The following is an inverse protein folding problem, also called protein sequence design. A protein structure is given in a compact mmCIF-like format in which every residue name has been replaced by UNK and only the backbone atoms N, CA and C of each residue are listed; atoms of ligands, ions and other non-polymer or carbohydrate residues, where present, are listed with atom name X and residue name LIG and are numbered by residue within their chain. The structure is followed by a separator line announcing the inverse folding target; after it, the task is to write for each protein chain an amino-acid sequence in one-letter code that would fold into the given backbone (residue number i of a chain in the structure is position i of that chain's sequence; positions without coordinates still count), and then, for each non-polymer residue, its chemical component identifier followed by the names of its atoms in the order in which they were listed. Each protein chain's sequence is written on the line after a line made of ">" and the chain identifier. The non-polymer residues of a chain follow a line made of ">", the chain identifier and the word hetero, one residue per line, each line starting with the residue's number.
data_IF_744908837506
#
_entry.id   IF_744908837506
#
_cell.length_a   1.000
_cell.length_b   1.000
_cell.length_c   1.000
_cell.angle_alpha   90.00
_cell.angle_beta   90.00
_cell.angle_gamma   90.00
#
_symmetry.space_group_name_H-M   'P 1'
#
loop_
_entity.id
_entity.type
_entity.pdbx_description
1 polymer ?
#
# COMPACT_ATOMS: atom_id res chain seq x y z
N UNK A 1 -17.88 0.38 34.24
CA UNK A 1 -16.98 1.76 34.78
C UNK A 1 -16.62 1.75 33.22
N UNK A 2 -16.80 3.08 32.87
CA UNK A 2 -15.90 4.05 31.87
C UNK A 2 -14.65 5.47 32.19
N UNK A 3 -13.91 4.94 31.73
CA UNK A 3 -12.88 5.42 32.23
C UNK A 3 -13.00 6.89 30.51
N UNK A 4 -12.92 8.28 31.10
CA UNK A 4 -12.96 9.45 29.91
C UNK A 4 -11.90 9.72 29.97
N UNK A 5 -10.98 10.06 28.61
CA UNK A 5 -9.72 10.84 29.12
C UNK A 5 -9.96 12.19 28.06
N UNK A 6 -9.55 12.55 28.97
CA UNK A 6 -9.59 14.41 28.30
C UNK A 6 -8.72 14.66 27.33
N UNK A 7 -8.51 16.13 26.91
CA UNK A 7 -7.22 16.44 26.02
C UNK A 7 -6.53 16.80 26.74
N UNK A 8 -6.59 17.16 27.88
CA UNK A 8 -5.43 17.87 28.99
C UNK A 8 -4.73 16.29 29.23
N UNK A 9 -5.40 15.24 29.62
CA UNK A 9 -4.92 14.03 29.72
C UNK A 9 -4.00 14.00 29.33
N UNK A 10 -4.29 13.38 27.86
CA UNK A 10 -3.67 12.83 26.42
C UNK A 10 -2.45 14.08 26.29
N UNK A 11 -2.41 15.13 27.01
CA UNK A 11 -1.78 16.20 26.55
C UNK A 11 -0.11 15.63 27.73
N UNK A 12 -0.35 15.10 28.61
CA UNK A 12 0.56 15.22 29.47
C UNK A 12 1.41 13.73 29.25
N UNK A 13 0.46 12.89 28.76
CA UNK A 13 1.43 11.36 28.62
C UNK A 13 2.18 11.24 27.83
N UNK A 14 3.40 10.42 28.00
CA UNK A 14 4.83 10.42 27.22
C UNK A 14 4.38 9.98 25.67
N UNK A 15 4.63 10.06 24.64
CA UNK A 15 4.70 9.54 23.32
C UNK A 15 4.70 8.05 23.20
N UNK A 16 5.28 7.67 24.11
CA UNK A 16 4.51 5.73 24.23
C UNK A 16 3.72 5.26 24.16
N UNK A 17 3.16 6.05 25.51
CA UNK A 17 1.99 5.81 26.13
C UNK A 17 0.49 5.78 25.39
N UNK A 18 0.99 7.18 24.65
CA UNK A 18 0.19 7.94 23.51
C UNK A 18 -0.21 7.04 22.54
N UNK A 19 0.84 6.32 21.80
CA UNK A 19 0.71 5.29 20.85
C UNK A 19 0.02 3.87 21.53
N UNK A 20 0.49 3.71 22.42
CA UNK A 20 0.15 2.41 23.41
C UNK A 20 -1.92 2.63 23.57
N UNK A 21 -1.93 3.45 23.72
CA UNK A 21 -3.41 3.99 24.24
C UNK A 21 -4.23 4.03 23.08
N UNK A 22 -3.64 4.77 21.99
CA UNK A 22 -4.44 4.53 20.53
C UNK A 22 -4.58 3.27 20.03
N UNK A 23 -3.50 2.10 20.27
CA UNK A 23 -3.50 0.86 19.68
C UNK A 23 -4.29 0.04 20.43
N UNK A 24 -4.49 0.58 21.80
CA UNK A 24 -5.55 -0.39 22.82
C UNK A 24 -7.08 -0.22 22.80
N UNK A 25 -7.09 1.65 22.50
CA UNK A 25 -8.47 1.65 22.15
C UNK A 25 -8.95 1.66 20.64
N UNK A 26 -7.86 1.57 19.37
CA UNK A 26 -8.45 0.72 18.22
C UNK A 26 -8.39 -0.98 18.50
N UNK A 27 -7.81 -1.38 19.45
CA UNK A 27 -8.12 -2.72 19.59
C UNK A 27 -9.66 -3.37 19.97
N UNK A 28 -10.50 -2.75 19.90
CA UNK A 28 -12.05 -3.00 20.19
C UNK A 28 -12.24 -2.98 18.46
N UNK A 29 -12.05 -4.41 18.46
CA UNK A 29 -12.75 -4.94 16.72
C UNK A 29 -13.89 -3.73 16.57
N UNK A 30 -14.19 -3.44 15.92
CA UNK A 30 -14.39 -2.49 14.33
C UNK A 30 -13.26 -3.76 13.52
N UNK A 31 -14.13 -3.98 12.72
CA UNK A 31 -13.22 -4.18 11.31
C UNK A 31 -13.34 -2.76 10.92
N UNK A 32 -12.24 -2.35 10.72
CA UNK A 32 -12.01 -1.02 10.16
C UNK A 32 -12.50 -0.96 8.84
N UNK A 33 -13.91 -0.41 8.49
CA UNK A 33 -14.10 -0.45 6.71
C UNK A 33 -12.59 -0.65 6.29
N UNK A 34 -12.91 -1.36 5.15
CA UNK A 34 -11.61 -1.72 4.48
C UNK A 34 -11.23 -0.45 4.28
N UNK A 35 -10.62 0.58 4.03
CA UNK A 35 -10.46 1.83 3.59
C UNK A 35 -10.56 1.81 1.72
N UNK A 36 -10.49 0.27 1.10
CA UNK A 36 -10.73 0.17 0.29
C UNK A 36 -11.99 -0.07 -0.54
N UNK A 37 -13.52 0.42 0.27
CA UNK A 37 -14.20 0.55 0.32
C UNK A 37 -15.07 1.68 -0.40
N UNK A 38 -15.45 1.46 -1.80
CA UNK A 38 -15.53 2.66 -2.49
C UNK A 38 -14.46 3.53 -3.40
N UNK A 39 -13.28 2.48 -3.67
CA UNK A 39 -12.00 3.08 -4.96
C UNK A 39 -12.32 3.08 -6.06
N UNK A 40 -13.55 3.13 -6.28
CA UNK A 40 -14.29 3.35 -7.66
C UNK A 40 -14.15 2.40 -8.69
N UNK A 41 -14.86 1.95 -9.47
CA UNK A 41 -14.45 1.49 -10.69
C UNK A 41 -13.22 0.81 -11.13
N UNK A 42 -12.53 1.30 -11.25
CA UNK A 42 -11.08 0.84 -11.66
C UNK A 42 -10.82 -0.46 -11.09
N UNK A 43 -10.74 -0.28 -9.57
CA UNK A 43 -10.54 -1.21 -8.65
C UNK A 43 -11.75 -2.62 -8.50
N UNK A 44 -12.57 -2.63 -9.54
CA UNK A 44 -13.66 -3.63 -9.37
C UNK A 44 -13.11 -5.16 -9.97
N UNK A 45 -12.91 -5.90 -9.14
CA UNK A 45 -12.73 -7.64 -8.75
C UNK A 45 -11.09 -7.64 -8.57
N UNK A 46 -10.46 -6.24 -8.26
CA UNK A 46 -9.28 -6.56 -7.73
C UNK A 46 -8.91 -6.53 -6.42
N UNK A 47 -8.80 -7.90 -5.77
CA UNK A 47 -8.22 -8.09 -4.42
C UNK A 47 -7.40 -7.09 -3.67
N UNK A 48 -7.18 -6.13 -2.97
CA UNK A 48 -6.59 -5.38 -2.44
C UNK A 48 -6.59 -5.79 -0.61
N UNK A 49 -7.17 -7.15 -0.29
CA UNK A 49 -7.07 -7.63 1.01
C UNK A 49 -5.65 -7.76 1.33
N UNK A 50 -5.59 -7.01 2.62
CA UNK A 50 -3.61 -6.58 3.22
C UNK A 50 -2.95 -5.48 2.24
N UNK A 51 -3.45 -4.74 1.40
CA UNK A 51 -2.82 -3.64 0.50
C UNK A 51 -2.38 -2.79 1.32
N UNK A 52 -1.12 -2.42 1.99
CA UNK A 52 -0.85 -1.11 2.09
C UNK A 52 -0.73 -0.06 1.95
N UNK A 53 -1.26 0.83 2.62
CA UNK A 53 -1.42 2.51 2.63
C UNK A 53 0.24 2.85 2.96
N UNK A 54 0.91 3.36 1.72
CA UNK A 54 2.27 3.64 2.31
C UNK A 54 1.98 5.44 1.57
N UNK A 55 2.84 6.10 2.86
CA UNK A 55 2.79 7.63 2.83
C UNK A 55 4.01 8.30 2.23
N UNK A 56 4.26 9.16 1.75
CA UNK A 56 5.24 9.91 1.08
C UNK A 56 6.70 9.49 2.17
N UNK A 57 6.69 9.31 3.06
CA UNK A 57 8.30 9.19 4.09
C UNK A 57 8.53 7.21 3.91
N UNK A 58 7.41 6.83 3.76
CA UNK A 58 7.51 5.28 3.62
C UNK A 58 7.89 4.84 2.16
N UNK A 59 7.24 5.63 0.73
CA UNK A 59 7.75 5.50 -0.22
C UNK A 59 8.85 5.66 -0.63
N UNK A 60 9.65 6.80 0.18
CA UNK A 60 10.84 7.30 0.27
C UNK A 60 11.68 6.21 0.98
N UNK A 61 11.68 5.65 2.10
CA UNK A 61 12.19 4.46 2.54
C UNK A 61 11.84 3.19 1.93
N UNK A 62 11.11 2.58 1.51
CA UNK A 62 10.89 1.97 0.46
C UNK A 62 11.69 1.78 -1.17
N UNK A 63 11.70 3.51 -1.15
CA UNK A 63 12.48 3.26 -2.67
C UNK A 63 14.19 2.98 -2.65
N UNK A 64 14.75 3.89 -1.04
CA UNK A 64 16.05 3.92 -1.14
C UNK A 64 16.94 2.23 -0.96
N UNK A 65 16.60 1.75 -0.69
CA UNK A 65 17.16 -0.14 -0.66
C UNK A 65 16.24 -0.76 -1.89
N UNK A 66 15.28 -0.22 -2.81
CA UNK A 66 14.82 -0.65 -3.91
C UNK A 66 16.07 -0.92 -5.13
N UNK A 67 16.02 -1.94 -6.08
CA UNK A 67 16.72 -2.14 -7.32
C UNK A 67 15.96 -1.04 -8.39
N UNK A 68 16.89 -0.47 -9.19
CA UNK A 68 16.35 0.69 -10.36
C UNK A 68 15.34 -0.47 -10.80
N UNK A 69 15.20 -1.84 -11.53
CA UNK A 69 14.53 -2.29 -12.02
C UNK A 69 13.16 -2.31 -11.52
N UNK A 70 13.19 -2.11 -9.54
CA UNK A 70 12.28 -2.63 -8.85
C UNK A 70 11.34 -1.04 -9.01
N UNK A 71 12.37 0.02 -8.67
CA UNK A 71 11.56 1.44 -8.96
C UNK A 71 11.09 2.02 -10.40
N UNK A 72 11.36 1.11 -11.24
CA UNK A 72 11.06 1.47 -12.45
C UNK A 72 9.65 0.62 -12.65
N UNK A 73 9.59 -0.62 -12.18
CA UNK A 73 8.08 -0.79 -11.68
C UNK A 73 6.84 -0.13 -10.72
N UNK A 74 7.86 0.58 -10.25
CA UNK A 74 6.94 1.42 -9.01
C UNK A 74 6.48 2.94 -9.78
N UNK A 75 7.29 3.71 -10.89
CA UNK A 75 7.40 4.23 -11.90
C UNK A 75 6.02 4.17 -12.80
N UNK A 76 6.02 3.17 -12.94
CA UNK A 76 4.42 2.80 -13.73
C UNK A 76 3.29 2.95 -13.28
N UNK A 77 3.43 2.47 -11.98
CA UNK A 77 2.24 3.17 -11.38
C UNK A 77 2.00 4.67 -11.13
N UNK A 78 3.21 5.43 -10.62
CA UNK A 78 2.95 6.92 -10.62
C UNK A 78 2.62 7.39 -12.30
N UNK A 79 2.81 7.24 -13.19
CA UNK A 79 2.71 7.38 -14.57
C UNK A 79 1.28 6.85 -14.68
N UNK A 80 0.64 6.17 -14.52
CA UNK A 80 -0.16 5.45 -15.28
C UNK A 80 -1.56 4.42 -14.46
N UNK A 81 -1.20 4.46 -13.16
CA UNK A 81 -1.99 4.22 -12.23
C UNK A 81 -3.17 5.00 -11.36
N UNK A 82 -3.95 4.71 -10.49
CA UNK A 82 -3.00 3.67 -9.59
C UNK A 82 -3.44 2.08 -9.67
N UNK A 83 -4.05 1.73 -10.42
CA UNK A 83 -4.35 0.53 -11.28
C UNK A 83 -3.65 0.70 -12.75
N UNK A 84 -2.93 -0.63 -12.82
CA UNK A 84 -1.97 -0.50 -14.09
C UNK A 84 -2.09 -2.23 -14.69
N UNK A 85 -1.98 -2.51 -15.79
CA UNK A 85 -1.96 -3.38 -16.37
C UNK A 85 -0.99 -4.58 -16.28
N UNK A 86 -0.70 -5.60 -16.16
CA UNK A 86 0.54 -6.63 -15.92
C UNK A 86 1.79 -6.36 -17.25
N UNK A 87 0.70 -6.79 -18.42
CA UNK A 87 1.65 -6.07 -19.77
C UNK A 87 2.29 -4.15 -19.74
N UNK A 88 1.93 -3.16 -18.94
CA UNK A 88 2.62 -1.92 -18.97
C UNK A 88 4.01 -2.30 -18.49
N UNK A 89 3.75 -3.33 -17.19
CA UNK A 89 4.91 -3.68 -16.64
C UNK A 89 5.71 -4.68 -17.22
N UNK A 90 5.41 -5.62 -17.97
CA UNK A 90 6.36 -6.44 -19.02
C UNK A 90 6.90 -5.45 -20.15
N UNK A 91 6.10 -4.53 -20.98
CA UNK A 91 6.78 -3.84 -21.76
C UNK A 91 7.58 -2.59 -21.24
N UNK A 92 7.70 -2.22 -19.76
CA UNK A 92 8.16 -1.28 -19.22
C UNK A 92 9.78 -2.27 -18.91
N UNK A 93 10.25 -3.34 -19.06
CA UNK A 93 10.97 -4.22 -18.80
C UNK A 93 11.02 -5.43 -17.63
N UNK A 94 10.03 -5.47 -16.53
CA UNK A 94 9.09 -6.39 -15.74
C UNK A 94 9.37 -7.41 -16.54
N UNK A 95 9.86 -8.49 -17.01
CA UNK A 95 9.38 -9.44 -17.54
C UNK A 95 9.28 -10.95 -16.44
N UNK A 96 9.09 -10.52 -15.40
CA UNK A 96 8.61 -11.54 -14.08
C UNK A 96 7.92 -11.12 -12.99
N UNK A 97 6.43 -10.57 -13.77
CA UNK A 97 5.82 -9.82 -12.78
C UNK A 97 5.33 -10.36 -11.19
N UNK A 98 5.41 -12.02 -11.58
CA UNK A 98 5.25 -12.53 -10.07
C UNK A 98 6.98 -12.53 -9.02
N UNK A 99 7.83 -12.80 -10.05
CA UNK A 99 9.10 -11.93 -8.79
C UNK A 99 8.48 -10.48 -8.46
N UNK A 100 8.34 -9.84 -9.30
CA UNK A 100 8.18 -8.62 -8.88
C UNK A 100 7.22 -7.75 -7.81
N UNK A 101 6.16 -8.67 -8.07
CA UNK A 101 5.30 -8.76 -6.73
C UNK A 101 6.04 -8.86 -5.61
N UNK A 102 6.41 -10.68 -5.48
CA UNK A 102 7.53 -10.89 -4.04
C UNK A 102 8.08 -10.10 -3.45
N UNK A 103 9.05 -9.10 -4.77
CA UNK A 103 10.02 -8.21 -4.26
C UNK A 103 9.23 -7.10 -3.64
N UNK A 104 7.96 -6.74 -3.87
CA UNK A 104 7.59 -5.72 -3.65
C UNK A 104 7.05 -5.91 -2.28
N UNK A 105 6.51 -7.18 -2.26
CA UNK A 105 5.86 -7.56 -0.98
C UNK A 105 6.75 -7.86 0.45
N UNK A 106 7.46 -8.73 0.64
CA UNK A 106 8.84 -7.86 1.19
C UNK A 106 8.74 -7.10 1.99
N UNK A 107 9.53 -5.66 0.82
CA UNK A 107 10.04 -4.95 1.43
C UNK A 107 8.51 -3.90 1.93
N UNK A 108 7.48 -3.90 1.52
CA UNK A 108 6.80 -3.04 2.24
C UNK A 108 6.40 -3.30 3.59
N UNK A 109 6.21 -5.50 3.83
CA UNK A 109 6.39 -5.85 5.56
C UNK A 109 7.57 -5.13 6.32
N UNK A 110 8.86 -4.79 5.24
CA UNK A 110 9.76 -4.38 6.26
C UNK A 110 9.47 -2.67 6.21
N UNK A 111 9.04 -1.99 5.50
CA UNK A 111 9.31 -0.49 5.73
C UNK A 111 7.72 -0.36 6.92
N UNK A 112 6.48 -1.47 6.60
CA UNK A 112 5.20 -1.31 7.69
C UNK A 112 5.27 -1.84 8.67
N UNK A 113 6.25 -2.61 9.18
CA UNK A 113 6.35 -3.91 10.22
C UNK A 113 5.07 -4.79 9.95
N UNK A 114 4.10 -4.63 9.26
CA UNK A 114 3.17 -5.60 9.48
C UNK A 114 3.45 -7.01 8.15
N UNK A 115 3.17 -8.10 9.18
CA UNK A 115 3.88 -9.35 8.10
C UNK A 115 2.70 -9.70 7.26
N UNK A 116 1.38 -9.32 7.33
CA UNK A 116 0.54 -9.41 6.45
C UNK A 116 0.06 -8.17 5.30
N UNK A 117 1.12 -7.20 5.46
CA UNK A 117 1.16 -6.35 4.18
C UNK A 117 1.36 -6.78 2.87
N UNK A 118 0.39 -6.12 1.83
CA UNK A 118 1.08 -6.14 0.64
C UNK A 118 1.25 -4.68 0.25
N UNK A 119 2.21 -4.42 -1.29
CA UNK A 119 2.29 -3.31 -2.05
C UNK A 119 1.45 -3.43 -3.03
N UNK A 120 0.98 -4.38 -3.38
CA UNK A 120 0.01 -4.63 -4.86
C UNK A 120 -1.58 -5.05 -4.70
N UNK A 121 -2.15 -4.72 -5.12
CA UNK A 121 -3.56 -5.96 -4.88
C UNK A 121 -3.78 -6.16 -6.86
N UNK A 122 -4.13 -7.25 -6.77
CA UNK A 122 -4.21 -8.32 -8.68
C UNK A 122 -5.56 -8.30 -8.34
N UNK A 123 -5.54 -8.87 -9.66
CA UNK A 123 -6.64 -9.59 -10.58
C UNK A 123 -6.71 -11.30 -9.97
N UNK A 124 -8.20 -11.78 -9.80
CA UNK A 124 -7.68 -12.79 -9.77
C UNK A 124 -7.20 -13.59 -11.00
N UNK A 125 -5.89 -14.38 -11.50
CA UNK A 125 -4.74 -15.16 -12.30
C UNK A 125 -5.68 -16.52 -12.63
N UNK A 126 -6.81 -16.67 -12.16
CA UNK A 126 -7.60 -17.79 -12.71
C UNK A 126 -8.10 -17.57 -13.48
N UNK A 127 -8.77 -16.09 -13.73
CA UNK A 127 -9.54 -16.05 -14.43
C UNK A 127 -9.34 -14.61 -15.70
N UNK A 128 -7.78 -14.16 -15.00
CA UNK A 128 -7.54 -12.99 -16.15
C UNK A 128 -6.91 -13.89 -17.21
N UNK A 129 -7.50 -12.95 -18.64
CA UNK A 129 -6.86 -13.40 -19.58
C UNK A 129 -5.06 -13.53 -19.77
N UNK A 130 -4.34 -14.16 -20.36
CA UNK A 130 -2.63 -14.62 -19.98
C UNK A 130 -2.43 -12.98 -20.46
N UNK A 131 -1.09 -12.44 -19.77
CA UNK A 131 -1.23 -11.39 -19.56
C UNK A 131 -2.18 -9.79 -19.73
N UNK A 132 -2.81 -10.08 -19.11
CA UNK A 132 -4.10 -9.00 -18.65
C UNK A 132 -4.67 -8.88 -17.84
N UNK A 133 -4.38 -9.32 -16.55
CA UNK A 133 -4.31 -9.21 -15.29
C UNK A 133 -4.02 -7.96 -14.37
N UNK A 134 -4.57 -6.71 -13.96
CA UNK A 134 -3.94 -5.57 -13.27
C UNK A 134 -3.80 -5.85 -12.20
N UNK A 135 -2.54 -5.11 -11.56
CA UNK A 135 -2.40 -4.75 -10.38
C UNK A 135 -2.75 -3.27 -9.96
N UNK A 136 -2.61 -2.98 -8.89
CA UNK A 136 -3.39 -1.74 -8.39
C UNK A 136 -2.27 -1.63 -6.96
N UNK A 137 -2.21 -0.15 -6.72
CA UNK A 137 -1.90 0.28 -5.46
C UNK A 137 -3.10 1.20 -4.47
N UNK A 138 -2.48 1.59 -3.58
CA UNK A 138 -3.97 2.26 -3.13
C UNK A 138 -3.85 3.80 -3.20
N UNK A 139 -5.10 4.61 -3.82
CA UNK A 139 -4.90 5.98 -4.12
C UNK A 139 -3.78 6.66 -3.12
N UNK A 140 -3.67 6.39 -1.84
CA UNK A 140 -2.23 7.05 -1.20
C UNK A 140 -1.10 6.76 -1.28
N UNK A 141 -0.64 5.76 -1.81
CA UNK A 141 0.28 4.91 -1.85
C UNK A 141 0.68 5.34 -3.97
N UNK A 142 -0.66 5.52 -4.52
CA UNK A 142 -0.28 6.26 -5.38
C UNK A 142 0.01 7.85 -5.91
N UNK A 143 -0.81 8.67 -4.92
CA UNK A 143 -0.56 9.85 -4.81
C UNK A 143 1.36 10.00 -4.22
N UNK A 144 1.75 9.50 -3.23
CA UNK A 144 3.45 8.99 -2.57
C UNK A 144 3.81 8.95 -4.00
N UNK A 145 4.04 8.04 -4.59
CA UNK A 145 4.79 7.66 -5.79
C UNK A 145 4.79 8.91 -6.69
N UNK A 146 3.78 9.35 -7.08
CA UNK A 146 3.56 10.56 -8.05
C UNK A 146 4.88 11.87 -7.46
N UNK A 147 4.44 11.97 -5.96
CA UNK A 147 5.36 12.98 -5.52
C UNK A 147 6.89 12.54 -5.25
N UNK A 148 6.99 11.36 -5.15
CA UNK A 148 8.48 10.71 -5.26
C UNK A 148 9.01 11.18 -6.61
N UNK A 149 8.04 10.84 -7.89
CA UNK A 149 9.14 11.18 -9.02
C UNK A 149 8.78 12.22 -9.72
N UNK A 150 7.97 13.49 -8.88
CA UNK A 150 7.86 14.59 -9.26
C UNK A 150 7.20 14.52 -10.46
N UNK A 151 6.06 13.98 -11.00
CA UNK A 151 5.13 14.19 -11.47
C UNK A 151 3.95 15.01 -10.74
N UNK A 152 3.81 15.55 -9.24
CA UNK A 152 3.15 16.36 -8.98
C UNK A 152 3.69 17.21 -7.72
#
# INVERSE_FOLDING_TARGET
>A
MFITLTADDLSSLSLSTKNEILKLAGAAKEEAPSALAGLGEAYKNIDMTGVADLSYRQVQTWMEAASEKTKLGLRIFAEHGPVVRAQALIDAGIDNTSHFQSRTTIRTRTVTGDKEAYLLGWDDWGQAEENQGRYAVTPLTHASLRQYFQLD
#
